data_IF_920728697050
#
_entry.id   IF_920728697050
#
_cell.length_a   1.000
_cell.length_b   1.000
_cell.length_c   1.000
_cell.angle_alpha   90.00
_cell.angle_beta   90.00
_cell.angle_gamma   90.00
#
_symmetry.space_group_name_H-M   'P 1'
#
loop_
_entity.id
_entity.type
_entity.pdbx_description
1 polymer ?
#
# COMPACT_ATOMS: atom_id res chain seq x y z
N UNK A 1 1.00 10.52 1.16
CA UNK A 1 0.05 11.30 2.24
C UNK A 1 -0.21 12.30 2.08
N UNK A 2 0.48 13.13 1.52
CA UNK A 2 0.10 14.39 2.07
C UNK A 2 -1.12 14.69 1.38
N UNK A 3 -1.30 14.48 -0.05
CA UNK A 3 -2.49 14.83 -1.02
C UNK A 3 -3.44 14.26 -0.16
N UNK A 4 -3.63 13.03 0.64
CA UNK A 4 -4.74 12.70 1.69
C UNK A 4 -4.80 13.48 2.64
N UNK A 5 -3.89 14.13 3.23
CA UNK A 5 -4.10 14.87 4.37
C UNK A 5 -5.01 16.04 4.22
N UNK A 6 -4.21 16.95 3.12
CA UNK A 6 -5.01 17.56 2.32
C UNK A 6 -6.49 17.29 1.89
N UNK A 7 -6.98 16.67 1.33
CA UNK A 7 -7.91 16.28 0.91
C UNK A 7 -9.26 16.12 1.89
N UNK A 8 -8.72 15.44 3.41
CA UNK A 8 -9.26 15.24 4.68
C UNK A 8 -9.41 16.68 5.28
N UNK A 9 -8.75 17.48 5.15
CA UNK A 9 -8.52 18.80 6.00
C UNK A 9 -9.44 20.25 5.00
N UNK A 10 -9.32 19.82 3.79
CA UNK A 10 -10.43 20.54 2.93
C UNK A 10 -11.69 19.87 2.96
N UNK A 11 -12.40 18.66 3.08
CA UNK A 11 -13.42 18.15 3.37
C UNK A 11 -13.64 18.65 4.67
N UNK A 12 -12.79 18.60 6.02
CA UNK A 12 -13.29 19.38 7.42
C UNK A 12 -13.96 20.70 7.32
N UNK A 13 -12.74 21.57 5.98
CA UNK A 13 -13.41 22.91 5.89
C UNK A 13 -14.95 23.26 5.22
N UNK A 14 -14.90 22.43 4.73
CA UNK A 14 -16.96 22.23 4.07
C UNK A 14 -17.53 21.90 4.96
N UNK A 15 -17.24 20.83 6.03
CA UNK A 15 -18.11 21.14 7.45
C UNK A 15 -17.90 22.02 8.75
N UNK A 16 -17.33 22.52 8.44
CA UNK A 16 -17.59 23.86 9.23
C UNK A 16 -17.97 25.01 8.64
N UNK A 17 -18.35 24.50 7.67
CA UNK A 17 -19.50 25.81 6.58
C UNK A 17 -18.48 27.07 5.57
N UNK A 18 -17.33 26.13 5.26
CA UNK A 18 -16.64 26.66 4.24
C UNK A 18 -17.10 26.15 2.77
N UNK A 19 -17.33 26.95 1.75
CA UNK A 19 -17.41 26.94 0.62
C UNK A 19 -16.15 26.42 -0.22
N UNK A 20 -15.71 25.21 -0.28
CA UNK A 20 -14.02 24.80 -0.55
C UNK A 20 -14.66 24.30 -2.22
N UNK A 21 -13.89 24.71 -2.94
CA UNK A 21 -13.40 24.27 -4.47
C UNK A 21 -12.48 23.07 -4.24
N UNK A 22 -13.16 21.80 -4.42
CA UNK A 22 -12.26 20.52 -4.36
C UNK A 22 -11.38 20.14 -5.65
N UNK A 23 -10.08 19.86 -5.13
CA UNK A 23 -9.35 19.46 -6.26
C UNK A 23 -9.69 18.15 -6.95
N UNK A 24 -9.04 18.67 -8.38
CA UNK A 24 -9.38 17.30 -8.96
C UNK A 24 -8.29 15.81 -9.05
N UNK A 25 -7.41 16.35 -8.15
CA UNK A 25 -6.02 15.67 -7.61
C UNK A 25 -6.44 15.27 -6.47
N UNK A 26 -6.87 15.67 -5.93
CA UNK A 26 -7.43 15.30 -4.44
C UNK A 26 -7.93 13.90 -4.14
N UNK A 27 -7.84 13.22 -3.11
CA UNK A 27 -8.99 12.20 -3.09
C UNK A 27 -10.13 12.39 -3.06
N UNK A 28 -11.33 11.80 -3.35
CA UNK A 28 -12.65 11.90 -3.22
C UNK A 28 -13.68 10.77 -3.14
N UNK A 29 -13.35 9.86 -2.66
CA UNK A 29 -13.89 8.76 -1.84
C UNK A 29 -14.95 9.20 -0.70
N UNK A 30 -15.71 8.72 -0.16
CA UNK A 30 -16.53 8.60 0.81
C UNK A 30 -15.74 8.66 2.03
N UNK A 31 -14.89 8.21 2.43
CA UNK A 31 -13.77 7.97 3.30
C UNK A 31 -13.40 8.86 3.79
N UNK A 32 -12.82 10.00 2.66
CA UNK A 32 -12.22 10.93 2.88
C UNK A 32 -12.98 11.75 3.89
N UNK A 33 -14.95 11.85 3.68
CA UNK A 33 -15.66 12.62 4.42
C UNK A 33 -15.76 12.16 5.94
N UNK A 34 -15.66 11.06 6.00
CA UNK A 34 -15.64 10.20 7.29
C UNK A 34 -14.74 10.73 8.40
N UNK A 35 -13.38 10.37 7.64
CA UNK A 35 -12.02 11.32 8.35
C UNK A 35 -12.17 12.91 8.44
N UNK A 36 -12.54 13.35 7.87
CA UNK A 36 -12.94 14.85 8.16
C UNK A 36 -14.05 15.31 9.48
N UNK A 37 -15.27 14.17 9.04
CA UNK A 37 -16.29 14.25 10.24
C UNK A 37 -15.82 13.94 11.39
N UNK A 38 -14.56 12.78 11.39
CA UNK A 38 -14.39 12.02 12.91
C UNK A 38 -13.44 13.62 13.61
N UNK A 39 -12.48 14.01 12.41
CA UNK A 39 -11.85 15.14 12.91
C UNK A 39 -12.73 16.63 13.63
N UNK A 40 -13.55 16.86 13.05
CA UNK A 40 -14.68 18.15 13.40
C UNK A 40 -15.61 17.74 14.62
N UNK A 41 -15.56 16.59 14.91
CA UNK A 41 -16.22 15.98 16.12
C UNK A 41 -15.31 16.04 17.15
N UNK A 42 -14.26 15.86 17.05
CA UNK A 42 -12.94 16.27 18.31
C UNK A 42 -12.14 17.27 18.31
N UNK A 43 -12.04 18.16 17.46
CA UNK A 43 -11.68 19.41 17.34
C UNK A 43 -12.55 20.46 16.86
N UNK A 44 -13.54 20.27 16.58
CA UNK A 44 -14.69 20.91 16.41
C UNK A 44 -14.47 22.02 14.67
N UNK A 45 -14.21 23.59 15.04
CA UNK A 45 -13.86 24.22 14.22
C UNK A 45 -12.29 24.79 14.67
N UNK A 46 -11.54 24.27 15.56
CA UNK A 46 -10.26 24.53 15.80
C UNK A 46 -9.24 24.55 14.90
N UNK A 47 -9.41 24.05 13.74
CA UNK A 47 -8.49 24.06 12.25
C UNK A 47 -8.70 24.28 11.26
N UNK A 48 -10.10 25.28 11.58
CA UNK A 48 -10.87 26.43 10.77
C UNK A 48 -9.71 27.40 9.90
N UNK A 49 -10.14 27.31 8.41
CA UNK A 49 -9.51 28.39 8.27
C UNK A 49 -10.35 29.03 6.56
N UNK A 50 -10.45 30.21 6.44
CA UNK A 50 -11.56 30.68 5.56
C UNK A 50 -11.16 30.37 4.03
N UNK A 51 -12.08 29.86 3.13
CA UNK A 51 -11.82 29.51 1.55
C UNK A 51 -10.80 30.71 0.99
N UNK A 52 -11.26 31.71 1.07
CA UNK A 52 -10.60 32.70 0.68
C UNK A 52 -8.94 33.02 1.15
N UNK A 53 -8.65 32.56 1.95
CA UNK A 53 -7.33 32.32 2.90
C UNK A 53 -6.53 31.08 2.05
N UNK A 54 -7.40 30.23 2.38
CA UNK A 54 -7.24 28.81 1.81
C UNK A 54 -5.78 28.45 -0.02
N UNK A 55 -7.22 29.42 -0.43
CA UNK A 55 -7.38 29.39 -2.10
C UNK A 55 -6.49 30.58 -2.36
N UNK A 56 -5.93 32.05 -1.29
CA UNK A 56 -5.46 32.69 -2.04
C UNK A 56 -4.02 32.61 -2.67
N UNK A 57 -3.73 33.09 -3.85
CA UNK A 57 -2.79 32.85 -4.93
C UNK A 57 -2.57 31.00 -5.19
N UNK A 58 -3.58 30.21 -4.82
CA UNK A 58 -3.07 29.00 -5.37
C UNK A 58 -2.97 28.45 -6.89
N UNK A 59 -2.23 28.37 -7.67
CA UNK A 59 -2.42 28.12 -8.96
C UNK A 59 -3.71 27.66 -9.73
N UNK A 60 -4.46 27.72 -10.95
CA UNK A 60 -5.60 27.07 -11.01
C UNK A 60 -5.73 25.52 -11.77
N UNK A 61 -6.43 25.15 -11.11
CA UNK A 61 -6.75 23.52 -11.29
C UNK A 61 -7.26 23.19 -12.68
N UNK A 62 -7.13 21.77 -13.52
CA UNK A 62 -7.32 21.36 -14.67
C UNK A 62 -8.88 22.16 -15.17
N UNK A 63 -9.85 22.57 -14.04
CA UNK A 63 -11.46 22.95 -14.62
C UNK A 63 -11.19 24.54 -15.14
N UNK A 64 -10.25 24.90 -14.53
CA UNK A 64 -9.83 26.18 -14.52
C UNK A 64 -8.82 26.51 -15.90
N UNK A 65 -8.40 25.46 -16.59
CA UNK A 65 -7.27 25.35 -17.53
C UNK A 65 -5.59 24.95 -16.71
N UNK A 66 -5.71 25.17 -15.38
CA UNK A 66 -4.37 24.98 -15.01
C UNK A 66 -3.98 23.30 -15.03
N UNK A 67 -3.01 23.39 -14.00
CA UNK A 67 -2.35 22.04 -13.85
C UNK A 67 -2.37 21.38 -12.54
N UNK A 68 -2.86 20.48 -11.96
CA UNK A 68 -3.54 19.90 -11.38
C UNK A 68 -2.77 19.49 -10.29
N UNK A 69 -1.10 18.82 -10.45
CA UNK A 69 -0.20 18.47 -9.49
C UNK A 69 0.50 19.65 -9.12
N UNK A 70 0.69 21.03 -9.67
CA UNK A 70 0.59 22.37 -9.37
C UNK A 70 -0.14 22.92 -8.30
N UNK A 71 -1.63 22.40 -8.41
CA UNK A 71 -2.62 22.83 -7.76
C UNK A 71 -2.50 22.27 -6.21
N UNK A 72 -2.49 20.73 -6.38
CA UNK A 72 -2.71 20.45 -4.95
C UNK A 72 -1.09 20.74 -4.84
N UNK A 73 0.09 20.38 -5.19
CA UNK A 73 1.07 21.04 -4.29
C UNK A 73 1.13 22.43 -3.61
N UNK A 74 0.73 22.89 -4.73
CA UNK A 74 0.31 24.35 -3.44
C UNK A 74 -0.77 24.56 -2.33
N UNK A 75 -1.58 23.87 -2.44
CA UNK A 75 -2.55 23.21 -0.98
C UNK A 75 -1.71 22.65 -0.37
N UNK A 76 -1.11 21.79 -0.21
CA UNK A 76 -0.23 21.29 0.63
C UNK A 76 0.54 22.12 1.02
N UNK A 77 1.25 22.48 0.54
CA UNK A 77 2.11 23.66 0.96
C UNK A 77 1.50 24.85 1.88
N UNK A 78 0.16 25.00 1.51
CA UNK A 78 -0.82 26.33 2.01
C UNK A 78 -1.10 25.37 3.23
N UNK A 79 -1.83 24.46 3.44
CA UNK A 79 -2.49 23.82 4.51
C UNK A 79 -1.31 23.24 5.92
N UNK A 80 0.01 23.21 5.43
CA UNK A 80 1.13 23.31 5.98
C UNK A 80 1.72 24.78 6.89
N UNK A 81 1.57 25.25 6.44
CA UNK A 81 2.21 26.95 6.34
C UNK A 81 0.86 27.83 7.48
N UNK A 82 -0.62 27.22 7.14
CA UNK A 82 -1.55 27.77 7.69
C UNK A 82 -2.07 27.21 9.08
N UNK A 83 -2.12 25.69 8.95
CA UNK A 83 -2.43 24.67 10.53
C UNK A 83 -0.69 25.10 11.31
N UNK A 84 0.17 25.17 10.34
CA UNK A 84 1.18 24.87 11.29
C UNK A 84 1.76 23.56 11.74
N UNK A 85 3.18 22.92 12.23
CA UNK A 85 3.52 21.59 11.96
C UNK A 85 2.29 20.99 12.85
N UNK A 86 1.97 21.28 13.77
CA UNK A 86 1.55 20.48 15.69
C UNK A 86 0.24 19.91 14.80
N UNK A 87 -0.55 21.29 13.85
CA UNK A 87 -2.06 21.18 13.57
C UNK A 87 -1.92 20.04 12.20
N UNK A 88 -0.91 20.51 11.74
CA UNK A 88 -1.04 19.70 9.84
C UNK A 88 -1.19 17.92 10.40
N UNK A 89 0.89 18.05 11.03
CA UNK A 89 0.54 16.52 11.65
C UNK A 89 -0.70 15.69 12.30
N UNK A 90 -1.81 16.94 13.16
CA UNK A 90 -2.42 15.80 13.55
C UNK A 90 -3.14 15.69 12.53
N UNK A 91 -3.63 16.64 11.74
CA UNK A 91 -4.67 16.28 10.51
C UNK A 91 -3.95 14.52 9.64
N UNK A 92 -3.01 14.82 9.18
CA UNK A 92 -1.77 13.79 8.88
C UNK A 92 -2.20 12.44 9.67
N UNK A 93 -1.83 12.50 10.84
CA UNK A 93 -1.83 11.29 11.65
C UNK A 93 -3.36 10.84 11.41
N UNK A 94 -3.89 11.84 11.54
CA UNK A 94 -5.46 11.14 11.77
C UNK A 94 -5.93 10.12 10.68
N UNK A 95 -5.52 11.03 9.75
CA UNK A 95 -5.84 10.23 8.40
C UNK A 95 -5.65 9.26 7.97
N UNK A 96 -3.89 8.99 8.44
CA UNK A 96 -3.17 7.92 7.97
C UNK A 96 -3.52 6.72 9.57
N UNK A 97 -4.09 7.12 10.30
CA UNK A 97 -4.31 5.78 11.09
C UNK A 97 -5.97 5.21 10.81
N UNK A 98 -6.97 5.89 10.09
CA UNK A 98 -8.03 5.94 9.83
C UNK A 98 -8.00 4.77 8.54
N UNK A 99 -7.12 4.99 7.85
CA UNK A 99 -6.93 4.44 6.88
C UNK A 99 -6.01 2.78 6.72
N UNK A 100 -4.77 2.78 7.90
CA UNK A 100 -4.39 1.69 8.45
C UNK A 100 -5.48 1.04 8.99
N UNK A 101 -6.21 1.32 9.66
CA UNK A 101 -7.08 0.68 10.47
C UNK A 101 -8.10 -0.04 9.79
N UNK A 102 -8.81 0.51 8.80
CA UNK A 102 -9.84 0.45 7.70
C UNK A 102 -9.42 -0.48 6.68
N UNK A 103 -7.93 -0.67 6.45
CA UNK A 103 -7.36 -2.08 5.70
C UNK A 103 -6.68 -3.48 6.87
N UNK A 104 -6.91 -2.91 7.67
CA UNK A 104 -6.35 -3.83 8.84
C UNK A 104 -7.89 -5.07 9.43
N UNK A 105 -9.02 -3.93 9.14
CA UNK A 105 -10.33 -4.48 9.25
C UNK A 105 -10.48 -5.29 8.11
N UNK A 106 -10.55 -4.75 6.74
CA UNK A 106 -11.16 -5.66 5.65
C UNK A 106 -10.38 -6.97 5.76
N UNK A 107 -8.79 -6.71 5.62
CA UNK A 107 -7.89 -8.10 5.53
C UNK A 107 -8.45 -9.06 6.93
N UNK A 108 -8.72 -8.69 8.29
CA UNK A 108 -9.43 -9.85 9.18
C UNK A 108 -10.27 -10.28 8.82
N UNK A 109 -11.16 -8.95 7.92
CA UNK A 109 -12.66 -9.67 8.17
C UNK A 109 -12.24 -10.86 6.13
N UNK A 110 -11.51 -10.73 5.83
CA UNK A 110 -10.85 -11.25 4.77
C UNK A 110 -10.03 -12.80 4.88
N UNK A 111 -9.83 -12.66 6.21
CA UNK A 111 -9.23 -13.99 6.91
C UNK A 111 -7.94 -14.34 6.86
N UNK A 112 -7.51 -12.41 6.78
CA UNK A 112 -5.48 -12.56 6.94
C UNK A 112 -5.27 -11.60 8.01
N UNK A 113 -4.57 -12.09 8.75
CA UNK A 113 -4.34 -11.51 10.22
C UNK A 113 -2.88 -11.12 10.22
N UNK A 114 -2.17 -9.80 9.90
CA UNK A 114 -0.54 -10.06 10.16
C UNK A 114 -0.19 -9.73 11.80
N UNK A 115 0.82 -10.45 12.07
CA UNK A 115 1.39 -10.34 13.84
C UNK A 115 2.18 -9.14 13.44
N UNK A 116 2.50 -8.77 12.59
CA UNK A 116 3.21 -7.34 12.30
C UNK A 116 3.02 -6.29 11.76
N UNK A 117 2.29 -5.09 12.08
CA UNK A 117 3.08 -4.04 11.01
C UNK A 117 3.67 -2.95 11.55
N UNK A 118 4.77 -2.68 10.02
CA UNK A 118 5.69 -1.95 9.84
C UNK A 118 5.64 -0.56 9.22
N UNK A 119 6.06 0.05 10.07
CA UNK A 119 6.31 1.87 9.54
C UNK A 119 7.60 1.79 8.81
N UNK A 120 7.45 2.54 7.82
CA UNK A 120 8.74 3.16 6.50
C UNK A 120 9.55 4.13 7.66
N UNK A 121 8.61 5.38 8.73
CA UNK A 121 9.01 6.11 9.47
C UNK A 121 9.85 6.13 10.42
N UNK A 122 9.95 4.23 10.67
CA UNK A 122 10.23 3.76 11.72
C UNK A 122 11.77 3.68 11.06
N UNK A 123 12.11 3.68 9.73
CA UNK A 123 13.20 3.09 9.11
C UNK A 123 14.03 4.30 9.08
N UNK A 124 14.68 5.47 9.92
CA UNK A 124 15.70 6.35 9.94
C UNK A 124 16.88 6.45 9.95
N UNK A 125 16.83 4.61 9.56
CA UNK A 125 18.14 3.88 9.67
C UNK A 125 19.32 3.52 8.85
N UNK A 126 20.25 4.97 8.45
CA UNK A 126 21.43 4.82 7.72
C UNK A 126 22.33 3.59 7.42
N UNK A 127 22.10 2.76 8.75
CA UNK A 127 22.85 1.45 8.97
C UNK A 127 23.31 0.70 7.79
N UNK A 128 22.14 0.13 6.71
CA UNK A 128 22.51 -0.13 5.56
C UNK A 128 22.99 -0.11 4.57
N UNK A 129 22.95 1.52 4.52
CA UNK A 129 23.97 2.18 3.42
C UNK A 129 25.50 2.15 4.16
N UNK A 130 25.40 2.32 5.48
CA UNK A 130 26.57 2.66 6.00
C UNK A 130 27.72 1.36 5.88
N UNK A 131 26.96 0.45 6.17
CA UNK A 131 27.52 -1.20 5.82
C UNK A 131 28.31 -1.25 4.59
N UNK A 132 27.00 -0.88 3.66
CA UNK A 132 27.33 -0.98 2.55
C UNK A 132 28.60 -0.38 1.58
N UNK A 133 28.61 0.57 2.28
CA UNK A 133 29.83 1.85 2.33
C UNK A 133 31.18 1.13 3.07
N UNK A 134 31.23 0.66 4.01
CA UNK A 134 32.11 -0.51 5.08
C UNK A 134 32.50 -1.59 4.09
N UNK A 135 31.87 -2.18 3.52
CA UNK A 135 31.88 -3.20 2.39
C UNK A 135 32.43 -2.75 1.66
N UNK A 136 32.99 -1.43 1.01
CA UNK A 136 33.31 -1.14 -0.30
C UNK A 136 32.74 -1.08 -1.16
N UNK A 137 30.94 -1.37 -0.84
CA UNK A 137 30.15 -1.83 -2.12
C UNK A 137 29.56 -0.67 -2.32
N UNK A 138 29.83 0.40 -2.18
CA UNK A 138 29.28 2.13 -2.82
C UNK A 138 30.16 2.64 -3.56
N UNK A 139 30.22 3.70 -4.40
CA UNK A 139 31.28 4.58 -5.33
C UNK A 139 30.18 6.04 -5.33
N UNK A 140 30.44 6.86 -5.33
CA UNK A 140 30.25 8.55 -6.01
C UNK A 140 30.52 8.48 -7.15
N UNK A 141 28.95 9.24 -8.45
CA UNK A 141 29.09 9.32 -9.20
C UNK A 141 28.17 10.30 -9.62
N UNK A 142 28.42 11.81 -10.55
CA UNK A 142 27.59 12.33 -10.49
C UNK A 142 26.89 13.07 -9.74
N UNK A 143 27.78 13.44 -8.59
CA UNK A 143 27.24 14.00 -7.02
C UNK A 143 25.85 12.99 -6.26
N UNK A 144 25.83 11.62 -6.78
CA UNK A 144 25.03 10.77 -6.30
C UNK A 144 25.95 9.13 -5.34
N UNK A 145 25.20 9.02 -4.94
CA UNK A 145 26.13 7.96 -4.13
C UNK A 145 25.31 6.37 -4.59
N UNK A 146 26.11 5.43 -5.72
CA UNK A 146 25.40 4.47 -6.31
C UNK A 146 26.02 3.57 -5.41
N UNK A 147 25.20 2.38 -5.33
CA UNK A 147 25.84 1.04 -4.82
C UNK A 147 25.83 0.18 -6.16
N UNK A 148 27.05 -0.58 -5.87
CA UNK A 148 27.72 -1.81 -6.85
C UNK A 148 26.64 -2.81 -7.33
N UNK A 149 25.56 -3.12 -7.16
CA UNK A 149 24.19 -4.24 -7.39
C UNK A 149 25.15 -5.04 -8.84
N UNK A 150 25.36 -4.16 -9.64
CA UNK A 150 25.82 -5.07 -10.70
C UNK A 150 27.32 -6.11 -10.47
N UNK A 151 27.74 -6.25 -9.28
CA UNK A 151 28.88 -7.07 -8.76
C UNK A 151 28.22 -8.09 -8.20
N UNK A 152 26.88 -7.67 -7.68
CA UNK A 152 25.72 -8.83 -6.73
C UNK A 152 25.20 -9.57 -8.10
N UNK A 153 25.37 -9.48 -9.72
CA UNK A 153 23.68 -10.38 -10.30
C UNK A 153 22.92 -9.08 -10.53
N UNK A 154 22.82 -8.08 -10.26
CA UNK A 154 21.98 -7.25 -10.58
C UNK A 154 22.13 -6.39 -12.29
N UNK A 155 21.40 -6.08 -13.11
CA UNK A 155 21.54 -5.83 -14.51
C UNK A 155 22.51 -4.53 -14.50
N UNK A 156 22.11 -3.31 -13.66
CA UNK A 156 23.29 -2.58 -13.28
C UNK A 156 23.11 -2.02 -12.22
N UNK A 157 24.27 -0.95 -11.75
CA UNK A 157 24.28 -0.22 -10.39
C UNK A 157 23.01 0.82 -10.08
N UNK A 158 22.82 0.76 -9.12
CA UNK A 158 21.85 1.54 -8.16
C UNK A 158 22.08 2.99 -7.45
N UNK A 159 21.35 4.00 -7.78
CA UNK A 159 21.36 5.14 -7.08
C UNK A 159 20.52 4.98 -5.53
N UNK A 160 21.46 5.40 -4.27
CA UNK A 160 21.02 4.82 -2.96
C UNK A 160 20.76 6.21 -2.22
N UNK A 161 21.45 7.32 -2.83
CA UNK A 161 21.69 8.73 -2.29
C UNK A 161 21.30 9.31 -3.40
N UNK A 162 20.34 10.31 -3.78
CA UNK A 162 21.19 11.41 -4.40
C UNK A 162 21.78 12.44 -4.38
N UNK A 163 21.84 13.06 -5.50
CA UNK A 163 22.47 14.38 -5.23
C UNK A 163 22.04 15.24 -4.02
N UNK A 164 20.45 15.66 -3.91
CA UNK A 164 19.99 16.25 -3.38
C UNK A 164 20.37 15.75 -1.39
N UNK A 165 21.25 14.64 -1.41
CA UNK A 165 21.57 14.03 -0.24
C UNK A 165 20.19 13.09 0.49
N UNK A 166 19.15 13.09 -0.48
CA UNK A 166 17.76 12.21 0.22
C UNK A 166 18.22 10.86 -0.50
N UNK A 167 17.96 9.67 0.44
CA UNK A 167 18.17 8.71 -0.10
C UNK A 167 16.83 8.17 -0.83
N UNK A 168 17.13 7.34 -1.96
CA UNK A 168 16.05 6.18 -2.68
C UNK A 168 15.31 5.71 -2.27
N UNK A 169 14.09 5.28 -3.07
CA UNK A 169 13.01 4.29 -2.05
C UNK A 169 13.83 2.58 -2.38
N UNK A 170 14.88 2.15 -2.85
CA UNK A 170 15.84 1.24 -3.02
C UNK A 170 16.14 1.25 -1.84
N UNK A 171 16.96 2.40 -1.51
CA UNK A 171 17.79 2.23 -0.30
C UNK A 171 17.09 1.86 1.10
N UNK A 172 15.45 2.81 1.21
CA UNK A 172 14.38 2.09 2.15
C UNK A 172 14.42 0.89 2.43
N UNK A 173 14.15 -0.19 1.08
CA UNK A 173 13.96 -1.34 0.38
C UNK A 173 15.28 -2.35 1.42
N UNK A 174 16.17 -1.74 1.08
CA UNK A 174 17.78 -2.03 1.92
C UNK A 174 17.49 -2.42 3.04
N UNK A 175 17.24 -0.67 3.34
CA UNK A 175 17.39 -1.05 5.03
C UNK A 175 15.94 -1.54 5.91
N UNK A 176 15.04 -1.76 5.06
CA UNK A 176 14.04 -2.92 5.30
C UNK A 176 14.60 -4.14 5.01
N UNK A 177 14.94 -4.33 4.21
CA UNK A 177 15.58 -5.89 4.34
C UNK A 177 16.72 -6.37 5.21
N UNK A 178 17.66 -4.99 5.44
CA UNK A 178 18.45 -5.67 6.70
C UNK A 178 17.86 -5.82 7.48
N UNK A 179 16.58 -4.65 8.48
CA UNK A 179 15.89 -5.15 9.56
C UNK A 179 15.23 -6.62 9.43
N UNK A 180 14.78 -7.18 8.33
CA UNK A 180 14.20 -8.23 8.52
C UNK A 180 15.27 -9.38 8.76
N UNK A 181 16.63 -8.92 8.40
CA UNK A 181 17.69 -10.61 8.87
C UNK A 181 17.96 -10.18 9.84
N UNK A 182 18.13 -8.95 10.76
CA UNK A 182 18.43 -8.58 12.29
C UNK A 182 17.52 -9.75 13.39
N UNK A 183 16.05 -9.68 12.86
CA UNK A 183 15.10 -10.52 13.37
C UNK A 183 15.69 -11.28 13.46
N UNK A 184 16.44 -12.26 13.08
CA UNK A 184 17.53 -13.51 12.78
C UNK A 184 16.18 -14.87 12.31
N UNK A 185 15.58 -14.59 11.05
CA UNK A 185 14.74 -15.43 10.51
C UNK A 185 16.12 -16.06 9.55
N UNK A 186 15.35 -17.38 9.13
CA UNK A 186 16.05 -17.67 8.25
C UNK A 186 15.99 -18.03 6.55
N UNK A 187 14.39 -17.45 6.59
CA UNK A 187 13.87 -17.76 5.27
C UNK A 187 12.95 -16.43 5.61
N UNK A 188 12.73 -15.27 4.43
CA UNK A 188 12.21 -13.90 3.75
C UNK A 188 11.76 -14.31 2.74
N UNK A 189 10.39 -14.67 3.10
CA UNK A 189 9.21 -14.16 1.90
C UNK A 189 8.31 -13.19 1.45
N UNK A 190 8.71 -12.50 0.58
CA UNK A 190 8.34 -11.63 0.09
C UNK A 190 6.98 -11.93 -1.50
N UNK A 191 6.14 -11.09 -1.21
CA UNK A 191 4.89 -11.38 -2.43
C UNK A 191 4.73 -10.40 -3.09
N UNK A 192 4.94 -10.15 -4.35
CA UNK A 192 4.72 -8.69 -4.64
C UNK A 192 4.32 -9.52 -6.59
N UNK A 193 3.98 -7.87 -7.11
CA UNK A 193 3.10 -7.95 -8.48
C UNK A 193 4.38 -8.46 -9.15
N UNK A 194 3.75 -9.23 -10.54
CA UNK A 194 4.70 -9.88 -11.25
C UNK A 194 5.24 -8.50 -11.99
N UNK A 195 5.16 -7.30 -12.10
CA UNK A 195 5.01 -6.22 -12.33
C UNK A 195 6.89 -5.94 -11.68
N UNK A 196 6.85 -6.55 -10.58
CA UNK A 196 8.33 -6.48 -9.78
C UNK A 196 9.58 -7.55 -10.32
N UNK A 197 9.44 -8.26 -11.19
CA UNK A 197 10.27 -9.24 -11.82
C UNK A 197 11.23 -8.54 -11.80
N UNK A 198 11.96 -7.79 -12.43
CA UNK A 198 13.12 -6.80 -12.88
C UNK A 198 13.67 -6.15 -11.44
N UNK A 199 12.78 -6.20 -10.17
CA UNK A 199 13.17 -5.80 -8.47
C UNK A 199 13.67 -6.45 -7.72
N UNK A 200 13.62 -8.30 -8.57
CA UNK A 200 13.98 -8.99 -7.76
C UNK A 200 15.40 -9.03 -7.59
N UNK A 201 16.30 -8.86 -8.64
CA UNK A 201 18.10 -9.01 -8.54
C UNK A 201 18.36 -8.01 -7.86
N UNK A 202 17.89 -7.16 -7.99
CA UNK A 202 18.73 -5.89 -7.43
C UNK A 202 18.20 -6.04 -5.23
N UNK A 203 17.63 -6.91 -5.08
CA UNK A 203 16.79 -6.46 -3.69
C UNK A 203 17.55 -7.68 -3.04
N UNK A 204 18.20 -9.49 -4.05
CA UNK A 204 19.32 -9.96 -3.73
C UNK A 204 20.36 -9.70 -4.30
N UNK A 205 20.84 -8.97 -4.83
CA UNK A 205 22.46 -8.04 -4.74
C UNK A 205 22.47 -7.62 -3.37
N UNK A 206 21.31 -6.83 -3.11
CA UNK A 206 21.59 -6.16 -1.90
C UNK A 206 21.75 -6.74 -0.37
N UNK A 207 20.89 -7.87 -0.33
CA UNK A 207 21.13 -8.51 0.60
C UNK A 207 22.37 -9.59 0.60
N UNK A 208 23.22 -9.88 -0.62
CA UNK A 208 24.50 -10.12 -0.42
C UNK A 208 25.51 -9.39 -0.15
N UNK A 209 25.43 -8.19 -0.87
CA UNK A 209 26.03 -7.09 -0.15
C UNK A 209 26.30 -6.78 1.35
N UNK A 210 25.11 -6.86 1.97
CA UNK A 210 24.74 -7.19 3.20
C UNK A 210 25.10 -8.09 4.34
N UNK A 211 25.72 -9.34 3.26
CA UNK A 211 26.45 -10.14 3.97
C UNK A 211 25.09 -11.63 4.21
N UNK A 212 24.49 -11.65 3.83
CA UNK A 212 23.20 -12.70 4.04
C UNK A 212 23.35 -13.51 2.34
N UNK A 213 23.13 -15.13 2.89
CA UNK A 213 22.69 -15.79 1.53
C UNK A 213 21.88 -15.28 0.43
N UNK A 214 21.80 -15.09 -0.57
CA UNK A 214 20.73 -14.46 -1.60
C UNK A 214 19.38 -15.64 -1.57
N UNK A 215 19.67 -17.11 -1.05
CA UNK A 215 18.95 -18.44 -0.92
C UNK A 215 17.64 -17.99 0.03
N UNK A 216 18.64 -17.19 1.20
CA UNK A 216 17.45 -16.35 2.23
C UNK A 216 16.03 -15.90 1.44
N UNK A 217 16.05 -15.27 0.78
CA UNK A 217 15.00 -14.52 0.07
C UNK A 217 14.89 -14.91 -1.18
N UNK A 218 13.42 -15.88 -0.42
CA UNK A 218 12.30 -16.15 -1.61
C UNK A 218 11.12 -15.12 -2.39
N UNK A 219 11.45 -14.79 -3.60
CA UNK A 219 10.11 -13.67 -4.26
C UNK A 219 9.10 -14.60 -5.12
N UNK A 220 7.94 -14.71 -4.39
CA UNK A 220 6.61 -15.37 -5.17
C UNK A 220 6.33 -14.22 -5.72
N UNK A 221 6.03 -14.24 -7.16
CA UNK A 221 5.14 -13.15 -8.22
C UNK A 221 4.01 -13.77 -8.17
N UNK A 222 3.10 -12.61 -7.78
CA UNK A 222 1.87 -13.15 -8.30
C UNK A 222 0.93 -12.01 -9.28
N UNK A 223 0.31 -12.69 -10.49
CA UNK A 223 -0.13 -11.87 -11.21
C UNK A 223 -1.73 -11.30 -11.25
N UNK A 224 -1.84 -9.61 -11.83
CA UNK A 224 -2.86 -9.02 -11.77
C UNK A 224 -4.28 -9.98 -11.96
N UNK A 225 -5.25 -9.80 -11.23
CA UNK A 225 -6.34 -10.32 -11.42
C UNK A 225 -7.58 -9.31 -11.92
N UNK A 226 -8.14 -9.76 -12.96
CA UNK A 226 -9.46 -9.13 -13.70
C UNK A 226 -10.71 -9.52 -13.05
N UNK A 227 -11.41 -8.54 -12.71
CA UNK A 227 -12.45 -8.24 -12.51
C UNK A 227 -13.71 -8.41 -13.96
N UNK A 228 -14.49 -9.16 -13.73
CA UNK A 228 -15.70 -9.14 -14.52
C UNK A 228 -17.26 -9.34 -14.00
N UNK A 229 -17.66 -8.67 -14.81
CA UNK A 229 -19.21 -8.82 -14.18
C UNK A 229 -20.26 -9.05 -15.47
N UNK A 230 -20.36 -10.88 -15.55
CA UNK A 230 -20.61 -11.67 -16.61
C UNK A 230 -18.97 -10.93 -17.89
N UNK A 231 -19.70 -10.25 -18.38
CA UNK A 231 -19.16 -10.51 -20.13
C UNK A 231 -18.37 -9.16 -19.43
N UNK A 232 -18.69 -8.37 -18.86
CA UNK A 232 -18.10 -6.50 -18.57
C UNK A 232 -16.97 -6.68 -17.74
N UNK A 233 -15.92 -5.83 -18.43
CA UNK A 233 -14.48 -5.87 -17.41
C UNK A 233 -14.88 -4.47 -16.77
N UNK A 234 -14.36 -4.78 -15.01
CA UNK A 234 -14.81 -3.76 -13.76
C UNK A 234 -13.63 -2.66 -14.58
N UNK A 235 -13.34 -1.82 -14.78
CA UNK A 235 -12.67 -0.30 -14.57
C UNK A 235 -12.22 -0.45 -13.23
N UNK A 236 -11.42 0.28 -12.59
CA UNK A 236 -10.56 0.50 -12.08
C UNK A 236 -9.92 1.56 -11.93
N UNK A 237 -10.20 3.07 -11.25
CA UNK A 237 -9.51 4.15 -11.27
C UNK A 237 -9.09 4.50 -9.38
N UNK A 238 -8.23 4.86 -9.16
CA UNK A 238 -7.51 5.09 -7.89
C UNK A 238 -7.76 6.75 -7.28
N UNK A 239 -7.74 7.58 -8.21
CA UNK A 239 -8.59 8.78 -7.71
C UNK A 239 -9.78 9.63 -7.68
N UNK A 240 -10.53 8.58 -8.52
CA UNK A 240 -11.88 9.19 -8.52
C UNK A 240 -12.64 8.18 -7.73
N UNK A 241 -11.99 7.32 -7.44
CA UNK A 241 -12.28 6.33 -6.06
C UNK A 241 -13.41 4.95 -6.78
N UNK A 242 -13.22 5.48 -8.34
CA UNK A 242 -14.04 3.70 -8.53
C UNK A 242 -13.70 2.69 -8.92
N UNK A 243 -13.40 1.84 -8.15
CA UNK A 243 -12.39 0.32 -8.27
C UNK A 243 -13.31 -0.14 -7.02
N UNK A 244 -13.46 -1.68 -7.19
CA UNK A 244 -14.09 -2.48 -6.25
C UNK A 244 -13.29 -2.86 -5.12
N UNK A 245 -14.01 -2.81 -4.27
CA UNK A 245 -12.78 -2.60 -3.05
C UNK A 245 -12.94 -3.90 -2.19
N UNK A 246 -11.95 -4.70 -1.50
CA UNK A 246 -12.03 -6.09 -1.18
C UNK A 246 -13.17 -6.44 -0.59
N UNK A 247 -13.56 -5.13 0.43
CA UNK A 247 -14.70 -5.18 1.22
C UNK A 247 -15.66 -5.48 0.24
N UNK A 248 -16.45 -4.58 -0.99
CA UNK A 248 -17.17 -5.11 -1.69
C UNK A 248 -17.48 -5.90 -2.33
N UNK A 249 -15.86 -6.82 -2.81
CA UNK A 249 -15.80 -8.49 -3.39
C UNK A 249 -16.44 -9.09 -2.44
N UNK A 250 -15.80 -8.96 -0.97
CA UNK A 250 -16.64 -9.96 0.17
C UNK A 250 -17.63 -10.14 0.37
N UNK A 251 -18.32 -8.43 0.42
CA UNK A 251 -20.11 -8.42 0.80
C UNK A 251 -20.57 -9.25 -0.59
N UNK A 252 -20.73 -9.28 -1.77
CA UNK A 252 -20.89 -9.51 -3.03
C UNK A 252 -21.49 -11.08 -3.27
N UNK A 253 -19.36 -11.88 -3.21
CA UNK A 253 -19.47 -12.87 -2.98
C UNK A 253 -18.91 -13.70 -2.25
N UNK A 254 -18.87 -13.32 -1.01
CA UNK A 254 -18.45 -14.12 0.35
C UNK A 254 -17.20 -14.18 0.65
N UNK A 255 -16.61 -14.38 1.58
CA UNK A 255 -15.41 -14.13 2.28
C UNK A 255 -14.81 -15.68 1.67
N UNK A 256 -15.13 -17.03 1.66
CA UNK A 256 -14.94 -18.25 1.56
C UNK A 256 -14.65 -18.46 0.20
N UNK A 257 -15.66 -17.98 -0.38
CA UNK A 257 -15.81 -18.32 -2.09
C UNK A 257 -14.42 -17.34 -2.46
N UNK A 258 -14.78 -16.07 -2.67
CA UNK A 258 -13.19 -15.16 -3.02
C UNK A 258 -12.23 -15.94 -2.63
N UNK A 259 -11.84 -16.47 -1.67
CA UNK A 259 -10.70 -16.78 -1.42
C UNK A 259 -10.53 -18.32 -2.35
N UNK A 260 -11.49 -19.05 -2.31
CA UNK A 260 -11.37 -20.06 -3.07
C UNK A 260 -10.95 -19.96 -4.70
N UNK A 261 -11.24 -19.12 -5.34
CA UNK A 261 -11.20 -18.52 -6.37
C UNK A 261 -10.04 -17.81 -6.77
N UNK A 262 -8.85 -17.19 -5.47
CA UNK A 262 -7.84 -17.06 -5.66
C UNK A 262 -6.95 -17.93 -5.57
N UNK A 263 -7.16 -19.19 -4.76
CA UNK A 263 -6.23 -20.44 -4.79
C UNK A 263 -6.22 -20.91 -5.89
N UNK A 264 -7.59 -21.16 -6.30
CA UNK A 264 -8.02 -21.94 -7.82
C UNK A 264 -7.25 -21.98 -8.77
N UNK A 265 -5.67 -20.98 -9.08
CA UNK A 265 -5.07 -20.80 -10.27
C UNK A 265 -3.65 -20.70 -9.09
N UNK A 266 -2.88 -20.82 -9.65
CA UNK A 266 -1.14 -20.78 -9.58
C UNK A 266 -1.07 -19.18 -9.35
N UNK A 267 -0.15 -18.61 -8.46
CA UNK A 267 0.15 -16.94 -8.51
C UNK A 267 0.31 -16.49 -9.39
N UNK A 268 1.02 -16.91 -10.25
CA UNK A 268 2.05 -17.01 -11.91
C UNK A 268 1.17 -16.36 -12.59
N UNK A 269 -0.45 -17.04 -12.63
CA UNK A 269 -1.15 -17.13 -13.96
C UNK A 269 -2.19 -15.80 -13.53
N UNK A 270 -2.68 -15.30 -14.27
CA UNK A 270 -3.95 -14.31 -14.58
C UNK A 270 -4.91 -14.93 -14.16
N UNK A 271 -5.97 -14.16 -13.47
CA UNK A 271 -6.33 -14.93 -12.47
C UNK A 271 -7.94 -13.92 -13.45
N UNK A 272 -8.78 -14.38 -14.03
CA UNK A 272 -10.39 -13.75 -14.66
C UNK A 272 -11.22 -13.91 -13.34
N UNK A 273 -11.43 -13.32 -12.31
CA UNK A 273 -12.83 -12.81 -11.61
C UNK A 273 -14.01 -12.58 -11.99
N UNK A 274 -14.76 -13.41 -12.24
CA UNK A 274 -16.49 -13.16 -12.46
C UNK A 274 -17.10 -12.98 -11.03
N UNK A 275 -17.58 -12.05 -11.13
CA UNK A 275 -18.78 -11.72 -10.25
C UNK A 275 -20.33 -12.43 -9.72
N UNK A 276 -20.46 -12.42 -11.04
CA UNK A 276 -21.75 -13.45 -11.29
C UNK A 276 -21.54 -14.82 -10.92
N UNK A 277 -20.52 -15.33 -11.34
CA UNK A 277 -20.07 -16.82 -11.67
C UNK A 277 -20.23 -17.27 -10.21
N UNK A 278 -19.22 -16.15 -9.28
CA UNK A 278 -18.67 -16.21 -7.73
C UNK A 278 -20.33 -16.30 -6.90
N UNK A 279 -21.36 -15.78 -7.20
CA UNK A 279 -22.41 -15.09 -6.60
C UNK A 279 -23.64 -16.11 -6.70
N UNK A 280 -23.51 -17.10 -8.00
CA UNK A 280 -24.36 -17.93 -8.54
C UNK A 280 -24.45 -19.32 -7.06
N UNK A 281 -26.33 -19.43 -6.64
CA UNK A 281 -26.27 -20.33 -5.21
C UNK A 281 -25.62 -21.46 -5.33
N UNK A 282 -25.12 -22.02 -6.40
CA UNK A 282 -24.85 -23.33 -6.50
C UNK A 282 -23.11 -23.63 -6.09
N UNK A 283 -22.49 -22.62 -5.97
CA UNK A 283 -20.65 -22.65 -5.32
C UNK A 283 -21.18 -22.47 -3.79
N UNK A 284 -21.91 -21.97 -2.95
CA UNK A 284 -21.98 -21.96 -2.11
C UNK A 284 -22.68 -22.81 -1.15
N UNK A 285 -23.57 -24.16 -1.88
CA UNK A 285 -23.92 -25.07 -1.61
C UNK A 285 -22.92 -26.09 -2.00
N UNK A 286 -21.93 -26.18 -3.30
CA UNK A 286 -21.17 -26.89 -3.42
C UNK A 286 -19.53 -27.25 -2.97
N UNK A 287 -19.39 -25.55 -1.76
CA UNK A 287 -18.59 -25.32 -1.16
C UNK A 287 -18.68 -25.94 0.16
N UNK A 288 -20.05 -25.53 0.87
CA UNK A 288 -20.35 -26.01 2.15
C UNK A 288 -20.49 -28.06 2.12
N UNK A 289 -20.75 -28.67 0.77
CA UNK A 289 -20.75 -29.97 1.29
C UNK A 289 -19.46 -30.73 0.59
N UNK A 290 -18.39 -29.62 -0.06
CA UNK A 290 -16.68 -29.96 0.04
C UNK A 290 -15.84 -29.42 1.33
N UNK A 291 -16.82 -28.84 2.06
CA UNK A 291 -15.68 -28.62 3.04
C UNK A 291 -16.12 -29.60 4.18
N UNK A 292 -17.84 -29.84 4.23
CA UNK A 292 -18.05 -30.94 5.19
C UNK A 292 -17.56 -32.09 4.80
N UNK A 293 -17.31 -32.48 3.70
CA UNK A 293 -16.68 -33.90 2.97
C UNK A 293 -14.65 -33.70 3.79
N UNK A 294 -14.26 -33.01 4.02
CA UNK A 294 -12.65 -32.94 4.52
C UNK A 294 -13.21 -32.81 6.02
N UNK A 295 -13.89 -32.26 6.47
CA UNK A 295 -14.02 -32.90 7.86
C UNK A 295 -14.77 -33.36 8.54
N UNK A 296 -15.68 -34.59 7.58
CA UNK A 296 -15.69 -35.86 7.96
C UNK A 296 -14.37 -36.40 7.80
N UNK A 297 -13.71 -36.53 6.90
CA UNK A 297 -12.21 -37.00 6.48
C UNK A 297 -11.24 -37.34 7.76
N UNK A 298 -11.11 -35.69 8.58
CA UNK A 298 -10.49 -36.02 9.84
C UNK A 298 -11.16 -36.76 10.99
N UNK A 299 -12.42 -36.43 10.98
CA UNK A 299 -13.03 -37.28 12.17
C UNK A 299 -13.11 -39.13 12.28
N UNK A 300 -12.77 -39.47 10.69
CA UNK A 300 -13.42 -40.92 10.62
C UNK A 300 -11.82 -41.54 10.51
N UNK A 301 -10.65 -41.16 10.93
CA UNK A 301 -9.74 -41.78 10.88
C UNK A 301 -9.35 -42.56 12.30
N UNK A 302 -10.06 -43.80 12.39
CA UNK A 302 -9.81 -44.44 13.49
C UNK A 302 -8.19 -44.63 13.93
N UNK A 303 -7.80 -44.75 14.88
CA UNK A 303 -6.49 -45.44 15.37
C UNK A 303 -5.69 -45.88 14.81
N UNK A 304 -4.51 -45.59 14.38
CA UNK A 304 -3.61 -46.23 13.67
C UNK A 304 -2.69 -47.27 14.81
N UNK A 305 -2.85 -48.04 14.67
CA UNK A 305 -2.32 -49.50 15.67
C UNK A 305 -1.17 -49.25 15.09
N UNK A 306 0.06 -49.22 15.47
CA UNK A 306 1.60 -49.27 15.26
C UNK A 306 2.37 -50.92 15.84
N UNK A 307 2.28 -51.87 14.50
CA UNK A 307 3.45 -52.60 15.26
C UNK A 307 4.68 -52.19 14.63
#
# INVERSE_FOLDING_TARGET
>A
MDILAVSVWLRYLDLCGETVAFPSNGYQGDYVWDIAASLHREHGEALRQSASTVFKNIPADVDQGGDKELHIDALIERSQQLLGDASYRLVFQRALDVIIEDIRHDLEQFGVVYEAWFSESSLSDTRAIDQLKAGGHTYMQDGALWFRSSAFGDEKDRVVVRENGQFTYFASDIAYHLNKLERGFDHLINIWGADHHGYVARVKAAMMALGADAERLTVLLVQFATLYRGKERLQMSTRSGEFVTLRELREEVGRDAARFFYIQRKSEQHLNFDLELATIENFHCKLNDSIRCLTDWETNQGPIISE
#
